data_IF_128547964698
#
_entry.id   IF_128547964698
#
_cell.length_a   1.000
_cell.length_b   1.000
_cell.length_c   1.000
_cell.angle_alpha   90.00
_cell.angle_beta   90.00
_cell.angle_gamma   90.00
#
_symmetry.space_group_name_H-M   'P 1'
#
loop_
_entity.id
_entity.type
_entity.pdbx_description
1 polymer ?
#
# COMPACT_ATOMS: atom_id res chain seq x y z
N UNK A 1 -17.45 -7.39 -26.76
CA UNK A 1 -18.60 -5.72 -26.20
C UNK A 1 -18.15 -5.28 -25.10
N UNK A 2 -17.53 -3.97 -25.61
CA UNK A 2 -16.92 -3.21 -25.28
C UNK A 2 -18.10 -2.25 -24.20
N UNK A 3 -18.23 -2.72 -22.93
CA UNK A 3 -19.03 -1.97 -21.96
C UNK A 3 -18.69 -0.71 -21.41
N UNK A 4 -17.42 -0.31 -21.38
CA UNK A 4 -16.63 1.14 -21.46
C UNK A 4 -17.18 1.86 -22.44
N UNK A 5 -17.32 1.49 -22.97
CA UNK A 5 -18.15 3.04 -24.38
C UNK A 5 -19.57 2.82 -24.29
N UNK A 6 -20.38 2.38 -23.30
CA UNK A 6 -21.70 2.63 -22.66
C UNK A 6 -21.62 2.32 -21.16
N UNK A 7 -21.69 3.63 -20.47
CA UNK A 7 -21.63 3.54 -19.17
C UNK A 7 -23.36 3.24 -18.69
N UNK A 8 -24.02 4.18 -18.83
CA UNK A 8 -24.92 3.50 -18.39
C UNK A 8 -26.10 1.98 -18.53
N UNK A 9 -25.51 1.54 -19.92
CA UNK A 9 -25.83 -0.33 -19.74
C UNK A 9 -24.94 -0.72 -18.69
N UNK A 10 -23.68 -0.72 -19.04
CA UNK A 10 -23.43 -0.77 -17.97
C UNK A 10 -23.56 -0.55 -16.04
N UNK A 11 -24.44 0.60 -15.91
CA UNK A 11 -24.81 0.83 -14.65
C UNK A 11 -25.44 0.09 -14.13
N UNK A 12 -26.97 0.00 -15.01
CA UNK A 12 -27.99 -0.97 -15.15
C UNK A 12 -27.44 -2.36 -14.95
N UNK A 13 -27.05 -2.98 -16.01
CA UNK A 13 -26.44 -4.35 -15.62
C UNK A 13 -25.91 -4.76 -14.16
N UNK A 14 -25.04 -4.02 -13.89
CA UNK A 14 -24.65 -3.92 -12.11
C UNK A 14 -25.11 -3.90 -11.30
N UNK A 15 -26.79 -2.94 -11.67
CA UNK A 15 -27.29 -2.59 -10.63
C UNK A 15 -28.52 -4.29 -10.25
N UNK A 16 -28.58 -4.74 -11.79
CA UNK A 16 -29.35 -6.47 -12.03
C UNK A 16 -28.48 -7.26 -11.05
N UNK A 17 -26.83 -7.46 -11.15
CA UNK A 17 -25.97 -7.92 -10.83
C UNK A 17 -26.07 -8.11 -9.42
N UNK A 18 -26.54 -7.00 -8.66
CA UNK A 18 -26.26 -7.04 -7.23
C UNK A 18 -27.24 -7.34 -6.58
N UNK A 19 -28.71 -6.47 -7.34
CA UNK A 19 -29.69 -6.76 -7.00
C UNK A 19 -29.95 -8.81 -6.92
N UNK A 20 -29.18 -9.43 -7.67
CA UNK A 20 -29.13 -11.06 -7.87
C UNK A 20 -30.91 -11.13 -8.98
N UNK A 21 -31.15 -10.22 -10.02
CA UNK A 21 -31.64 -10.35 -11.00
C UNK A 21 -31.73 -10.66 -11.85
N UNK A 22 -30.15 -10.07 -11.81
CA UNK A 22 -29.73 -10.92 -13.20
C UNK A 22 -29.04 -12.22 -13.11
N UNK A 23 -30.17 -13.15 -14.42
CA UNK A 23 -29.55 -14.54 -14.33
C UNK A 23 -29.44 -15.22 -15.13
N UNK A 24 -28.78 -16.53 -14.97
CA UNK A 24 -28.65 -17.59 -16.37
C UNK A 24 -27.22 -17.28 -17.10
N UNK A 25 -27.63 -17.08 -18.41
CA UNK A 25 -26.28 -16.64 -19.29
C UNK A 25 -25.87 -15.38 -19.22
N UNK A 26 -26.50 -14.29 -18.87
CA UNK A 26 -26.46 -13.08 -18.80
C UNK A 26 -25.16 -12.36 -17.84
N UNK A 27 -25.74 -13.20 -16.53
CA UNK A 27 -25.12 -13.18 -14.80
C UNK A 27 -23.21 -13.56 -15.43
N UNK A 28 -24.00 -15.00 -16.26
CA UNK A 28 -22.48 -15.68 -16.54
C UNK A 28 -21.54 -15.02 -17.33
N UNK A 29 -21.90 -14.37 -18.60
CA UNK A 29 -21.33 -13.26 -19.06
C UNK A 29 -20.35 -12.31 -18.71
N UNK A 30 -21.77 -11.54 -17.81
CA UNK A 30 -21.10 -10.56 -17.03
C UNK A 30 -20.01 -11.10 -15.84
N UNK A 31 -19.83 -11.88 -15.22
CA UNK A 31 -18.50 -12.75 -14.41
C UNK A 31 -17.55 -12.91 -15.31
N UNK A 32 -17.69 -13.41 -16.90
CA UNK A 32 -16.48 -13.73 -17.21
C UNK A 32 -16.07 -11.96 -17.81
N UNK A 33 -16.79 -11.37 -18.22
CA UNK A 33 -16.30 -9.89 -18.45
C UNK A 33 -15.48 -9.19 -17.44
N UNK A 34 -15.95 -9.36 -16.33
CA UNK A 34 -15.40 -8.66 -14.91
C UNK A 34 -13.92 -9.12 -14.69
N UNK A 35 -13.81 -10.38 -15.27
CA UNK A 35 -11.71 -10.89 -15.06
C UNK A 35 -11.42 -10.48 -15.75
N UNK A 36 -11.50 -9.62 -16.62
CA UNK A 36 -10.37 -9.03 -17.76
C UNK A 36 -10.80 -7.41 -17.44
N UNK A 37 -11.97 -7.12 -16.93
CA UNK A 37 -12.07 -5.66 -17.47
C UNK A 37 -12.46 -5.03 -15.98
N UNK A 38 -11.51 -3.79 -15.99
CA UNK A 38 -11.86 -2.83 -14.58
C UNK A 38 -13.09 -2.16 -14.24
N UNK A 39 -13.53 -1.33 -15.27
CA UNK A 39 -14.30 -0.66 -14.91
C UNK A 39 -16.04 -1.47 -14.54
N UNK A 40 -16.42 -3.21 -15.54
CA UNK A 40 -17.45 -3.86 -14.65
C UNK A 40 -17.38 -3.76 -13.73
N UNK A 41 -15.86 -4.41 -12.87
CA UNK A 41 -15.80 -4.82 -11.47
C UNK A 41 -15.84 -3.97 -10.81
N UNK A 42 -15.77 -2.32 -11.10
CA UNK A 42 -15.99 -1.36 -10.22
C UNK A 42 -17.03 -1.02 -10.01
N UNK A 43 -17.71 -1.17 -11.32
CA UNK A 43 -19.74 -0.78 -11.51
C UNK A 43 -20.30 -1.57 -10.41
N UNK A 44 -20.14 -3.04 -10.59
CA UNK A 44 -21.20 -4.39 -9.74
C UNK A 44 -20.11 -3.81 -7.96
N UNK A 45 -18.83 -3.52 -7.76
CA UNK A 45 -18.56 -3.56 -6.03
C UNK A 45 -19.35 -1.93 -5.94
N UNK A 46 -19.18 -1.33 -6.73
CA UNK A 46 -20.38 -0.09 -6.37
C UNK A 46 -21.29 -0.01 -5.79
N UNK A 47 -22.25 -0.50 -6.23
CA UNK A 47 -23.53 -1.22 -6.13
C UNK A 47 -23.71 -2.33 -4.56
N UNK A 48 -22.90 -3.04 -4.90
CA UNK A 48 -23.14 -4.14 -3.80
C UNK A 48 -22.45 -3.48 -2.67
N UNK A 49 -21.47 -2.46 -2.53
CA UNK A 49 -21.19 -1.58 -1.42
C UNK A 49 -22.83 -0.79 -1.02
N UNK A 50 -23.29 -0.13 -1.92
CA UNK A 50 -24.45 0.75 -1.72
C UNK A 50 -25.92 -0.43 -1.08
N UNK A 51 -25.62 -1.68 -1.75
CA UNK A 51 -26.72 -2.56 -0.99
C UNK A 51 -26.66 -2.79 0.33
N UNK A 52 -25.10 -3.27 0.75
CA UNK A 52 -24.57 -3.62 1.67
C UNK A 52 -24.89 -2.44 2.52
N UNK A 53 -24.82 -1.25 3.10
CA UNK A 53 -25.45 -0.26 3.76
C UNK A 53 -26.63 -0.57 4.24
N UNK A 54 -27.76 -1.02 3.21
CA UNK A 54 -28.93 -0.94 3.30
C UNK A 54 -29.10 -2.79 4.32
N UNK A 55 -28.05 -3.31 3.88
CA UNK A 55 -28.28 -4.34 4.84
C UNK A 55 -28.08 -4.39 6.15
N UNK A 56 -27.05 -3.63 6.36
CA UNK A 56 -26.85 -3.36 8.30
C UNK A 56 -28.42 -2.59 8.75
N UNK A 57 -29.46 -2.00 8.45
CA UNK A 57 -30.55 -1.23 8.64
C UNK A 57 -31.17 -2.98 9.65
N UNK A 58 -31.11 -3.72 8.84
CA UNK A 58 -31.90 -4.70 9.19
C UNK A 58 -31.89 -5.58 10.58
N UNK A 59 -32.71 -5.93 10.94
CA UNK A 59 -32.87 -6.77 12.52
C UNK A 59 -31.12 -7.78 12.14
N UNK A 60 -30.44 -8.91 13.20
CA UNK A 60 -29.79 -9.47 13.30
C UNK A 60 -30.59 -10.26 13.53
N UNK A 61 -30.28 -11.69 12.49
CA UNK A 61 -31.48 -12.89 12.71
C UNK A 61 -30.47 -14.02 12.95
N UNK A 62 -29.98 -14.60 13.42
CA UNK A 62 -28.83 -16.10 14.03
C UNK A 62 -29.79 -17.09 13.16
N UNK A 63 -28.99 -17.82 12.38
CA UNK A 63 -29.02 -18.43 11.17
C UNK A 63 -28.64 -19.95 11.95
N UNK A 64 -29.30 -21.02 11.94
CA UNK A 64 -28.84 -22.15 11.96
C UNK A 64 -27.72 -22.69 12.02
N UNK A 65 -27.64 -23.48 13.51
CA UNK A 65 -26.49 -24.27 13.32
C UNK A 65 -25.69 -24.91 12.54
N UNK A 66 -27.00 -25.84 11.75
CA UNK A 66 -26.78 -26.57 10.39
C UNK A 66 -25.65 -25.61 9.46
N UNK A 67 -25.85 -24.46 9.38
CA UNK A 67 -25.79 -23.50 8.30
C UNK A 67 -24.09 -23.81 8.36
N UNK A 68 -23.96 -23.11 9.51
CA UNK A 68 -22.65 -23.32 9.85
C UNK A 68 -21.67 -24.63 9.38
N UNK A 69 -22.06 -25.87 10.16
CA UNK A 69 -21.87 -27.10 9.68
C UNK A 69 -21.51 -27.81 8.08
N UNK A 70 -22.31 -27.08 7.66
CA UNK A 70 -22.78 -26.95 6.06
C UNK A 70 -21.50 -26.21 5.14
N UNK A 71 -21.39 -25.30 6.08
CA UNK A 71 -19.95 -24.48 5.37
C UNK A 71 -18.86 -25.18 5.32
N UNK A 72 -18.80 -25.19 6.67
CA UNK A 72 -17.39 -26.06 7.29
C UNK A 72 -16.98 -27.59 6.38
N UNK A 73 -18.27 -28.20 6.21
CA UNK A 73 -18.06 -29.04 5.15
C UNK A 73 -17.86 -29.00 3.86
N UNK A 74 -18.38 -27.98 3.13
CA UNK A 74 -18.27 -27.43 1.93
C UNK A 74 -16.67 -26.86 1.56
N UNK A 75 -16.09 -26.04 2.61
CA UNK A 75 -15.08 -25.65 2.77
C UNK A 75 -13.71 -26.63 3.34
N UNK A 76 -14.00 -28.10 3.67
CA UNK A 76 -13.28 -28.82 3.99
C UNK A 76 -13.16 -28.35 5.41
N UNK A 77 -13.30 -27.64 5.97
CA UNK A 77 -12.45 -27.55 7.42
C UNK A 77 -12.82 -28.44 8.66
N UNK A 78 -13.84 -29.13 8.44
CA UNK A 78 -14.13 -29.78 9.25
C UNK A 78 -13.34 -31.78 9.59
N UNK A 79 -12.34 -31.21 8.28
CA UNK A 79 -11.15 -32.72 8.28
C UNK A 79 -10.02 -32.08 9.01
N UNK A 80 -9.75 -31.17 8.92
CA UNK A 80 -8.47 -30.46 9.43
C UNK A 80 -8.68 -30.31 11.12
N UNK A 81 -9.92 -30.09 11.48
CA UNK A 81 -10.45 -30.12 12.91
C UNK A 81 -10.53 -31.62 13.64
N UNK A 82 -10.67 -32.52 12.72
CA UNK A 82 -10.46 -33.90 13.27
C UNK A 82 -9.57 -34.88 13.31
N UNK A 83 -8.38 -34.02 12.41
CA UNK A 83 -7.36 -34.59 12.07
C UNK A 83 -6.39 -34.15 13.22
N UNK A 84 -7.02 -33.04 13.35
CA UNK A 84 -6.07 -32.48 14.71
C UNK A 84 -6.33 -33.17 16.25
N UNK A 85 -7.16 -34.04 16.06
CA UNK A 85 -7.87 -34.25 17.56
C UNK A 85 -7.49 -35.91 17.64
N UNK A 86 -7.55 -36.53 16.24
CA UNK A 86 -7.40 -38.18 16.13
C UNK A 86 -5.33 -37.57 16.56
N UNK A 87 -4.88 -37.15 16.02
CA UNK A 87 -3.24 -37.19 16.43
C UNK A 87 -3.02 -36.85 17.57
N UNK A 88 -4.04 -36.86 18.66
CA UNK A 88 -4.07 -36.91 20.11
C UNK A 88 -4.21 -37.79 20.57
N UNK A 89 -4.64 -39.23 19.87
CA UNK A 89 -4.77 -40.51 20.77
C UNK A 89 -3.43 -41.13 20.06
N UNK A 90 -2.93 -41.83 21.21
CA UNK A 90 -1.65 -42.96 21.20
C UNK A 90 -1.78 -43.80 20.30
N UNK A 91 -1.88 -44.21 19.49
CA UNK A 91 -1.90 -45.50 18.71
C UNK A 91 -1.07 -46.60 18.58
N UNK A 92 -1.55 -47.60 19.22
CA UNK A 92 -0.45 -48.97 19.43
C UNK A 92 0.43 -49.13 18.48
N UNK A 93 2.24 -48.91 17.56
CA UNK A 93 2.68 -49.56 16.85
C UNK A 93 2.65 -50.77 16.84
N UNK A 94 2.12 -51.79 15.61
CA UNK A 94 1.98 -53.30 15.45
C UNK A 94 4.06 -53.06 14.76
N UNK A 95 4.69 -53.88 14.78
CA UNK A 95 5.55 -54.11 14.11
C UNK A 95 5.53 -54.53 12.57
N UNK A 96 6.02 -53.61 11.76
CA UNK A 96 5.96 -54.30 10.42
C UNK A 96 6.87 -55.19 10.12
N UNK A 97 6.52 -56.07 8.82
CA UNK A 97 7.50 -57.12 8.78
C UNK A 97 8.98 -56.29 7.84
N UNK A 98 9.72 -57.29 7.85
CA UNK A 98 10.68 -56.52 7.04
C UNK A 98 10.93 -56.98 5.42
N UNK A 99 10.70 -56.33 4.35
CA UNK A 99 10.77 -56.48 2.83
C UNK A 99 10.20 -55.50 2.01
N UNK A 100 9.64 -54.79 2.04
CA UNK A 100 9.17 -53.59 0.71
C UNK A 100 9.38 -52.23 0.88
N UNK A 101 10.40 -51.62 2.12
CA UNK A 101 9.45 -50.28 1.94
C UNK A 101 10.85 -49.16 1.99
N UNK A 102 12.35 -49.71 1.10
CA UNK A 102 12.85 -48.44 0.96
C UNK A 102 12.59 -47.21 0.76
N UNK A 103 11.59 -47.16 -0.01
CA UNK A 103 11.28 -45.69 -0.67
C UNK A 103 9.92 -45.30 0.44
N UNK A 104 9.46 -46.05 1.33
CA UNK A 104 8.33 -45.46 2.47
C UNK A 104 9.05 -45.20 3.86
N UNK A 105 10.71 -45.27 3.61
CA UNK A 105 11.05 -44.99 5.03
C UNK A 105 10.90 -43.45 5.08
N UNK A 106 9.86 -42.78 6.19
CA UNK A 106 10.29 -41.42 6.48
C UNK A 106 11.61 -40.87 6.30
N UNK A 107 12.79 -41.76 6.90
CA UNK A 107 14.17 -40.91 6.79
C UNK A 107 14.74 -40.51 5.16
N UNK A 108 13.94 -41.18 4.65
CA UNK A 108 14.72 -41.14 3.06
C UNK A 108 13.78 -39.61 2.64
N UNK A 109 12.83 -39.72 2.93
CA UNK A 109 11.79 -38.01 2.32
C UNK A 109 12.60 -37.47 3.03
N UNK A 110 12.95 -37.39 4.57
CA UNK A 110 13.22 -36.69 5.49
C UNK A 110 14.76 -35.56 5.42
N UNK A 111 15.80 -36.76 4.78
CA UNK A 111 17.31 -36.89 4.34
C UNK A 111 17.09 -35.78 3.14
N UNK A 112 15.82 -36.13 1.72
CA UNK A 112 15.86 -35.08 0.73
C UNK A 112 15.01 -33.73 0.94
N UNK A 113 14.17 -34.11 1.83
CA UNK A 113 13.83 -32.22 2.45
C UNK A 113 14.82 -31.50 3.30
N UNK A 114 15.55 -32.06 3.90
CA UNK A 114 16.56 -31.16 4.09
C UNK A 114 17.91 -30.45 3.72
N UNK A 115 18.04 -31.19 2.48
CA UNK A 115 19.10 -30.29 1.18
C UNK A 115 18.11 -29.83 0.58
N UNK A 116 16.91 -29.75 0.26
CA UNK A 116 16.13 -29.08 -0.27
C UNK A 116 15.62 -27.11 0.11
N UNK A 117 15.76 -27.74 1.66
CA UNK A 117 15.64 -26.01 2.61
C UNK A 117 17.04 -25.10 2.50
N UNK A 118 18.33 -26.61 2.62
CA UNK A 118 19.46 -25.65 2.65
C UNK A 118 19.86 -24.31 1.34
N UNK A 119 19.20 -25.43 0.46
CA UNK A 119 19.35 -24.46 -0.70
C UNK A 119 18.92 -23.56 -1.26
N UNK A 120 16.99 -23.49 -0.95
CA UNK A 120 15.97 -22.69 -0.75
C UNK A 120 16.67 -20.99 0.03
N UNK A 121 17.23 -21.65 1.41
CA UNK A 121 17.88 -20.80 2.47
C UNK A 121 18.77 -19.71 1.69
N UNK A 122 19.96 -20.29 1.03
CA UNK A 122 21.05 -19.63 0.18
C UNK A 122 20.55 -19.15 -0.81
N UNK A 123 19.17 -19.85 -1.98
CA UNK A 123 18.55 -19.09 -2.90
C UNK A 123 17.92 -18.13 -2.32
N UNK A 124 17.53 -17.73 -1.63
CA UNK A 124 16.65 -16.77 -0.56
C UNK A 124 17.39 -15.65 -0.19
N UNK A 125 18.16 -15.97 0.39
CA UNK A 125 19.42 -15.26 0.84
C UNK A 125 20.28 -14.10 -0.46
N UNK A 126 21.06 -15.03 -1.18
CA UNK A 126 21.39 -14.65 -2.31
C UNK A 126 20.28 -13.73 -2.97
N UNK A 127 19.14 -13.84 -3.34
CA UNK A 127 18.42 -13.10 -3.84
C UNK A 127 18.23 -11.75 -3.11
N UNK A 128 17.65 -11.86 -1.74
CA UNK A 128 17.88 -10.76 -0.79
C UNK A 128 19.28 -9.80 -0.69
N UNK A 129 20.07 -10.43 -1.50
CA UNK A 129 21.63 -10.10 -1.06
C UNK A 129 21.91 -9.00 -2.75
N UNK A 130 20.97 -9.63 -3.77
CA UNK A 130 21.18 -9.23 -5.63
C UNK A 130 20.25 -8.36 -5.44
N UNK A 131 19.19 -8.45 -4.77
CA UNK A 131 17.81 -7.63 -5.13
C UNK A 131 17.72 -6.93 -3.80
N UNK A 132 18.44 -5.51 -3.97
CA UNK A 132 17.82 -4.01 -2.79
C UNK A 132 16.81 -4.27 -3.07
N UNK A 133 15.72 -4.85 -2.16
CA UNK A 133 14.62 -4.56 -1.32
C UNK A 133 14.22 -3.45 -1.33
N UNK A 134 13.87 -2.49 -2.04
CA UNK A 134 13.32 -1.23 -1.62
C UNK A 134 11.30 -1.27 -1.12
N UNK A 135 11.74 -2.44 -0.83
CA UNK A 135 10.01 -3.33 -0.25
C UNK A 135 9.98 -2.80 1.16
N UNK A 136 11.17 -1.71 1.67
CA UNK A 136 10.56 -1.22 3.21
C UNK A 136 10.20 -0.24 2.65
N UNK A 137 9.37 0.38 1.95
CA UNK A 137 8.31 0.59 1.64
C UNK A 137 7.36 0.33 2.88
N UNK A 138 7.17 0.96 4.25
CA UNK A 138 6.45 0.86 5.36
C UNK A 138 5.13 0.63 4.66
N UNK A 139 4.60 -0.41 5.60
CA UNK A 139 3.02 -0.30 5.63
C UNK A 139 2.87 1.51 6.65
N UNK A 140 1.55 1.85 6.12
CA UNK A 140 1.75 3.34 6.44
C UNK A 140 1.50 2.78 8.09
N UNK A 141 2.54 2.47 8.91
CA UNK A 141 2.32 2.55 10.30
C UNK A 141 2.80 3.86 10.67
N UNK A 142 1.61 4.58 10.79
CA UNK A 142 1.49 5.59 11.36
C UNK A 142 2.50 6.85 11.38
N UNK A 143 2.85 7.10 10.26
CA UNK A 143 3.53 8.17 10.35
C UNK A 143 2.54 9.45 10.63
N UNK A 144 3.07 9.43 11.96
CA UNK A 144 2.45 10.79 13.16
C UNK A 144 3.00 11.79 11.98
N UNK A 145 2.63 12.28 11.10
CA UNK A 145 3.05 13.60 10.41
C UNK A 145 2.89 14.92 11.61
N UNK A 146 3.87 15.06 12.15
CA UNK A 146 4.26 15.94 13.34
C UNK A 146 3.71 17.55 12.68
N UNK A 147 4.38 17.85 11.42
CA UNK A 147 4.32 19.24 11.07
C UNK A 147 4.10 19.21 9.36
N UNK A 148 3.11 19.83 9.30
CA UNK A 148 2.83 20.17 7.70
C UNK A 148 2.89 21.72 7.23
N UNK A 149 3.30 21.84 5.99
CA UNK A 149 3.42 22.80 5.34
C UNK A 149 2.41 23.26 4.04
N UNK A 150 2.02 24.30 3.39
CA UNK A 150 1.03 24.36 2.41
C UNK A 150 2.24 25.57 1.73
N UNK A 151 2.61 25.21 0.90
CA UNK A 151 2.96 26.30 0.11
C UNK A 151 2.91 26.67 -1.01
N UNK A 152 2.14 28.19 -1.24
CA UNK A 152 1.43 28.99 -2.32
C UNK A 152 2.62 29.84 -2.94
N UNK A 153 2.42 29.55 -4.49
CA UNK A 153 2.66 30.98 -5.14
C UNK A 153 2.00 32.42 -4.78
N UNK A 154 3.15 33.34 -5.56
CA UNK A 154 2.83 34.39 -5.29
C UNK A 154 0.93 34.85 -5.71
N UNK A 155 0.39 34.60 -6.48
CA UNK A 155 -1.21 34.26 -6.35
C UNK A 155 -1.59 33.40 -5.90
N UNK A 156 -1.44 33.25 -4.27
CA UNK A 156 -1.89 32.46 -3.00
C UNK A 156 -2.22 31.13 -3.66
N UNK A 157 -1.86 30.09 -4.66
CA UNK A 157 -2.58 28.56 -5.38
C UNK A 157 -1.59 27.55 -4.34
N UNK A 158 -1.88 26.73 -4.09
CA UNK A 158 -1.30 25.75 -3.32
C UNK A 158 -0.81 24.94 -3.92
N UNK A 159 0.87 25.05 -4.25
CA UNK A 159 1.61 24.01 -5.12
C UNK A 159 2.10 23.22 -4.41
N UNK A 160 2.16 23.06 -3.46
CA UNK A 160 3.33 22.15 -2.37
C UNK A 160 3.06 22.16 -1.01
N UNK A 161 2.83 20.22 -0.76
CA UNK A 161 2.46 19.85 0.43
C UNK A 161 4.19 19.54 1.28
N UNK A 162 4.39 20.17 1.93
CA UNK A 162 5.64 19.54 3.05
C UNK A 162 5.43 18.86 4.33
N UNK A 163 5.44 17.98 4.53
CA UNK A 163 5.14 16.98 5.49
C UNK A 163 6.01 16.31 6.50
N UNK A 164 6.66 16.54 7.51
CA UNK A 164 7.30 16.59 8.75
C UNK A 164 7.45 15.14 9.99
N UNK A 165 8.05 13.87 9.22
CA UNK A 165 8.13 12.40 10.26
C UNK A 165 9.01 13.39 11.74
N UNK A 166 8.75 13.77 12.45
CA UNK A 166 9.57 14.05 13.62
C UNK A 166 10.40 12.37 14.29
N UNK A 167 9.62 12.06 14.20
CA UNK A 167 10.10 10.45 15.00
C UNK A 167 10.99 9.87 13.64
N UNK A 168 11.05 9.98 12.75
CA UNK A 168 12.01 9.75 11.56
C UNK A 168 12.39 10.47 11.19
N UNK A 169 12.61 11.58 11.46
CA UNK A 169 13.30 13.11 11.47
C UNK A 169 13.19 13.23 9.54
N UNK A 170 12.29 12.51 9.12
CA UNK A 170 11.99 12.88 7.20
C UNK A 170 11.16 13.72 6.97
N UNK A 171 11.89 14.87 6.15
CA UNK A 171 10.44 15.26 5.34
C UNK A 171 10.26 15.09 3.92
N UNK A 172 9.14 14.60 4.16
CA UNK A 172 8.35 14.30 2.67
C UNK A 172 7.71 15.48 1.96
N UNK A 173 7.65 15.37 0.49
CA UNK A 173 7.36 16.81 -0.19
C UNK A 173 6.50 16.16 -1.25
N UNK A 174 5.15 16.39 -1.58
CA UNK A 174 4.59 16.21 -2.32
C UNK A 174 4.15 17.55 -3.25
N UNK A 175 4.04 17.29 -4.61
CA UNK A 175 3.81 18.24 -5.63
C UNK A 175 2.49 18.59 -5.67
N UNK A 176 1.57 18.93 -5.47
CA UNK A 176 0.01 19.48 -6.13
C UNK A 176 -0.18 20.38 -7.35
N UNK A 177 0.71 20.43 -7.83
CA UNK A 177 0.75 21.43 -9.53
C UNK A 177 2.27 20.82 -10.37
N UNK A 178 1.63 20.48 -11.44
CA UNK A 178 2.80 19.93 -12.38
C UNK A 178 3.71 21.47 -13.13
N UNK A 179 4.17 22.25 -12.08
CA UNK A 179 5.05 23.34 -12.35
C UNK A 179 6.46 23.26 -11.84
N UNK A 180 7.26 22.59 -13.01
CA UNK A 180 8.70 22.17 -13.10
C UNK A 180 9.70 23.64 -13.14
N UNK A 181 11.05 23.22 -12.46
CA UNK A 181 11.73 23.94 -12.63
C UNK A 181 12.16 24.56 -13.61
N UNK A 182 12.72 25.88 -14.08
CA UNK A 182 12.94 26.42 -15.33
C UNK A 182 13.81 25.34 -15.80
N UNK A 183 14.20 25.70 -17.01
CA UNK A 183 15.42 24.50 -17.90
C UNK A 183 16.95 25.11 -17.07
N UNK A 184 17.57 24.28 -17.00
CA UNK A 184 18.91 24.66 -16.50
C UNK A 184 18.78 24.76 -14.67
N UNK A 185 17.38 24.75 -13.97
CA UNK A 185 17.34 25.44 -12.75
C UNK A 185 16.90 23.68 -12.02
N UNK A 186 17.66 23.88 -10.90
CA UNK A 186 16.55 23.05 -9.65
C UNK A 186 15.51 23.88 -8.47
N UNK A 187 14.60 23.49 -8.13
CA UNK A 187 13.93 23.98 -6.92
C UNK A 187 14.52 23.46 -5.13
N UNK A 188 14.89 24.27 -4.57
CA UNK A 188 15.44 23.84 -3.34
C UNK A 188 14.47 24.50 -2.36
N UNK A 189 14.35 23.68 -1.00
CA UNK A 189 13.71 23.67 0.01
C UNK A 189 13.99 24.26 1.09
N UNK A 190 13.89 25.61 1.65
CA UNK A 190 14.54 26.12 2.85
C UNK A 190 13.39 26.33 4.17
N UNK A 191 14.49 26.03 5.05
CA UNK A 191 13.85 26.34 6.89
C UNK A 191 14.29 27.39 7.07
N UNK A 192 13.47 28.79 7.46
CA UNK A 192 13.43 30.27 7.90
C UNK A 192 12.82 29.99 9.84
N UNK A 193 14.26 30.17 10.29
CA UNK A 193 13.94 30.30 11.98
C UNK A 193 13.80 31.54 11.88
N UNK A 194 12.73 31.92 13.22
CA UNK A 194 12.50 33.20 13.83
C UNK A 194 13.28 34.52 13.85
N UNK A 195 14.50 33.70 14.05
CA UNK A 195 15.47 34.58 13.70
C UNK A 195 17.12 34.69 13.50
N UNK A 196 16.65 33.37 12.66
CA UNK A 196 18.24 33.34 11.75
C UNK A 196 18.11 33.00 10.18
N UNK A 197 19.63 32.94 9.89
CA UNK A 197 19.72 32.49 8.49
C UNK A 197 18.82 31.33 7.89
N UNK A 198 18.01 31.77 6.78
CA UNK A 198 17.69 30.35 6.00
C UNK A 198 18.92 28.79 5.87
N UNK A 199 17.90 27.66 6.61
CA UNK A 199 19.03 26.62 6.50
C UNK A 199 18.33 25.90 5.40
N UNK A 200 18.93 25.18 4.07
CA UNK A 200 19.05 24.31 3.08
C UNK A 200 18.36 23.01 4.03
N UNK A 201 16.80 22.72 3.59
CA UNK A 201 16.45 21.21 3.90
C UNK A 201 16.40 20.42 2.91
N UNK A 202 16.77 20.93 1.26
CA UNK A 202 17.83 19.70 0.23
C UNK A 202 16.45 20.67 -0.90
N UNK A 203 17.52 19.71 -2.10
CA UNK A 203 17.47 19.96 -3.23
C UNK A 203 16.16 19.23 -3.89
N UNK A 204 15.15 19.40 -4.40
CA UNK A 204 14.11 18.87 -4.97
C UNK A 204 14.20 18.26 -6.77
N UNK A 205 13.68 16.84 -6.81
CA UNK A 205 13.82 16.14 -7.77
C UNK A 205 13.09 17.10 -8.96
N UNK A 206 13.29 16.70 -10.27
CA UNK A 206 13.06 17.24 -11.23
C UNK A 206 11.28 16.73 -11.38
N UNK A 207 10.91 15.52 -11.00
CA UNK A 207 9.69 15.05 -11.23
C UNK A 207 9.71 13.57 -9.91
N UNK A 208 8.07 13.81 -9.64
CA UNK A 208 7.80 13.16 -8.61
C UNK A 208 7.86 13.59 -7.14
N UNK A 209 7.78 12.37 -5.90
CA UNK A 209 7.62 12.72 -4.66
C UNK A 209 9.22 13.23 -4.18
N UNK A 210 9.52 13.87 -3.04
CA UNK A 210 10.82 14.06 -2.62
C UNK A 210 10.95 13.62 -1.17
N UNK A 211 12.09 12.57 -0.17
CA UNK A 211 12.11 12.70 0.58
C UNK A 211 12.92 12.40 0.89
N UNK A 212 13.68 13.24 2.32
CA UNK A 212 15.04 13.72 2.47
C UNK A 212 15.10 13.69 4.25
N UNK A 213 15.97 12.86 4.81
CA UNK A 213 16.34 13.41 5.56
C UNK A 213 16.85 14.48 6.60
N UNK A 214 16.52 15.34 7.41
CA UNK A 214 16.89 16.36 8.04
C UNK A 214 17.47 16.26 9.52
N UNK A 215 18.66 16.82 9.32
CA UNK A 215 18.82 16.53 10.76
C UNK A 215 18.63 17.76 12.02
N UNK A 216 18.14 19.02 11.58
CA UNK A 216 17.25 19.81 12.24
C UNK A 216 15.81 19.32 12.55
N UNK A 217 15.03 20.15 13.72
CA UNK A 217 13.77 19.75 14.39
C UNK A 217 13.17 20.60 13.89
N UNK A 218 11.83 20.69 13.36
CA UNK A 218 10.57 21.29 12.51
C UNK A 218 10.43 22.12 13.08
N UNK A 219 10.17 22.37 14.98
CA UNK A 219 9.93 23.52 15.73
C UNK A 219 10.89 24.75 15.48
N UNK A 220 12.17 24.64 14.81
CA UNK A 220 12.68 25.39 14.69
C UNK A 220 12.81 26.77 13.71
N UNK A 221 11.35 26.10 12.85
CA UNK A 221 11.18 26.90 11.63
C UNK A 221 9.77 27.49 11.65
N UNK A 222 9.73 28.83 11.75
CA UNK A 222 8.25 29.77 11.42
C UNK A 222 7.90 29.05 9.87
N UNK A 223 9.02 29.34 9.07
CA UNK A 223 8.23 29.31 7.63
C UNK A 223 8.98 28.63 6.96
N UNK A 224 8.85 27.83 5.75
CA UNK A 224 9.29 27.06 4.52
C UNK A 224 9.81 27.76 3.50
N UNK A 225 10.56 27.82 2.94
CA UNK A 225 10.15 28.80 1.54
C UNK A 225 10.90 27.78 0.11
N UNK A 226 10.95 27.80 -0.84
CA UNK A 226 11.28 27.16 -1.68
C UNK A 226 11.82 28.28 -2.94
N UNK A 227 13.26 28.24 -3.24
CA UNK A 227 13.60 29.04 -4.29
C UNK A 227 13.76 28.29 -5.70
N UNK A 228 13.89 29.06 -6.77
CA UNK A 228 14.78 28.77 -8.37
C UNK A 228 16.46 29.00 -8.35
N UNK A 229 16.75 27.82 -8.21
CA UNK A 229 18.52 27.95 -7.46
C UNK A 229 18.96 27.23 -9.09
N UNK A 230 20.05 27.59 -9.40
CA UNK A 230 21.26 27.01 -10.23
C UNK A 230 21.02 24.87 -9.96
N UNK A 231 21.60 24.65 -11.44
CA UNK A 231 21.58 23.02 -11.64
C UNK A 231 22.34 22.59 -10.05
N UNK A 232 21.70 21.64 -9.67
CA UNK A 232 22.94 21.30 -7.79
C UNK A 232 22.19 22.21 -7.15
N UNK A 233 21.41 23.09 -7.52
CA UNK A 233 21.06 24.03 -5.71
C UNK A 233 21.76 25.20 -5.52
N UNK A 234 21.49 25.62 -4.38
CA UNK A 234 22.30 27.44 -4.23
C UNK A 234 23.93 26.91 -3.96
N UNK A 235 24.37 27.58 -4.32
CA UNK A 235 26.05 27.52 -4.11
C UNK A 235 26.89 28.31 -2.61
N UNK A 236 25.97 28.81 -2.36
CA UNK A 236 26.00 29.17 -0.89
C UNK A 236 25.55 28.82 0.22
N UNK A 237 25.74 28.76 1.74
CA UNK A 237 24.96 27.70 2.54
C UNK A 237 24.22 28.69 3.04
N UNK A 238 24.16 30.13 3.05
CA UNK A 238 23.58 30.97 4.29
C UNK A 238 22.35 31.51 3.42
N UNK A 239 21.80 31.10 2.64
CA UNK A 239 20.56 31.13 1.76
C UNK A 239 20.35 30.81 0.30
N UNK A 240 18.80 31.20 -0.26
CA UNK A 240 18.56 31.54 -1.61
C UNK A 240 19.51 31.96 -2.26
N UNK A 241 20.16 31.69 -3.42
CA UNK A 241 20.87 32.72 -4.49
C UNK A 241 20.00 33.28 -5.87
N UNK A 242 18.80 32.20 -5.94
CA UNK A 242 17.65 32.53 -7.17
C UNK A 242 16.24 33.02 -6.02
N UNK A 243 15.13 33.53 -6.69
CA UNK A 243 14.38 34.28 -6.50
C UNK A 243 13.52 32.90 -5.69
N UNK A 244 12.59 33.53 -4.67
CA UNK A 244 11.98 32.65 -3.81
C UNK A 244 10.63 32.73 -4.75
N UNK A 245 10.11 31.55 -4.82
CA UNK A 245 8.85 31.04 -5.85
C UNK A 245 7.93 30.62 -4.76
N UNK A 246 7.95 30.12 -3.40
CA UNK A 246 6.71 29.39 -2.81
C UNK A 246 7.31 29.78 -1.27
N UNK A 247 6.06 30.36 -0.59
CA UNK A 247 6.15 30.33 1.03
C UNK A 247 5.08 29.18 1.43
N UNK A 248 5.50 28.85 2.92
CA UNK A 248 4.04 28.64 3.62
C UNK A 248 5.00 28.30 4.98
N UNK A 249 3.87 28.85 6.05
CA UNK A 249 3.75 28.67 7.53
C UNK A 249 3.93 27.41 7.95
N UNK A 250 5.00 27.13 8.74
CA UNK A 250 4.99 25.53 9.10
C UNK A 250 3.81 25.35 10.54
N UNK A 251 3.06 24.51 10.32
CA UNK A 251 2.12 24.21 11.30
C UNK A 251 2.22 22.96 12.05
N UNK A 252 2.08 22.45 13.04
CA UNK A 252 2.07 21.52 13.27
C UNK A 252 0.72 20.77 13.49
N UNK A 253 0.47 19.53 12.90
CA UNK A 253 -0.44 18.47 12.90
C UNK A 253 -1.21 18.09 13.89
N UNK A 254 -2.38 18.70 14.57
CA UNK A 254 -3.40 17.90 15.64
C UNK A 254 -4.09 16.65 15.30
#
# INVERSE_FOLDING_TARGET
>A
MNLHQRPELLDRLAAEYALGTLRGRARRRLDALAIGNDAVRQAINSWQRRLDTMAELGPAIEPPDSVWLAIEGRLGLASETRGRLERTSPRPVSPARPGEHWWDTLGFWRTFSSVALAVSIISIAFALHTVRPSLLAAAPGEQRVAYVSVLHDDQSNSTLLVTWDDAHSTVTLRRLSDRAAPDGHDLELWGIPSGGAPVSLGVLPKKGPAAFKVAHRPQNYGVLVVSVEPAGGSQTPNGPTGPVIYTGKLVQAS
#
